data_IF_268332668369
#
_entry.id   IF_268332668369
#
_cell.length_a   1.000
_cell.length_b   1.000
_cell.length_c   1.000
_cell.angle_alpha   90.00
_cell.angle_beta   90.00
_cell.angle_gamma   90.00
#
_symmetry.space_group_name_H-M   'P 1'
#
loop_
_entity.id
_entity.type
_entity.pdbx_description
1 polymer ?
#
# COMPACT_ATOMS: atom_id res chain seq x y z
N UNK A 1 -19.32 9.59 -90.10
CA UNK A 1 -18.80 10.35 -88.52
C UNK A 1 -20.08 10.81 -87.59
N UNK A 2 -21.09 10.33 -87.54
CA UNK A 2 -22.09 11.07 -86.34
C UNK A 2 -21.92 10.33 -85.20
N UNK A 3 -20.81 9.21 -84.45
CA UNK A 3 -21.14 8.81 -82.93
C UNK A 3 -20.24 9.69 -82.08
N UNK A 4 -19.26 10.28 -82.49
CA UNK A 4 -18.36 10.49 -81.89
C UNK A 4 -18.92 12.13 -81.14
N UNK A 5 -19.86 12.80 -81.99
CA UNK A 5 -20.11 13.98 -81.54
C UNK A 5 -21.26 13.43 -80.12
N UNK A 6 -22.23 13.01 -80.68
CA UNK A 6 -23.25 12.36 -79.64
C UNK A 6 -22.54 12.05 -78.28
N UNK A 7 -21.63 11.10 -78.55
CA UNK A 7 -20.91 11.34 -76.58
C UNK A 7 -19.75 11.89 -76.19
N UNK A 8 -19.79 13.00 -76.86
CA UNK A 8 -19.41 14.52 -75.96
C UNK A 8 -20.41 15.35 -75.90
N UNK A 9 -21.37 15.26 -76.46
CA UNK A 9 -22.04 16.25 -75.93
C UNK A 9 -22.91 15.42 -74.87
N UNK A 10 -23.40 14.35 -74.74
CA UNK A 10 -23.33 13.38 -73.39
C UNK A 10 -22.72 13.54 -71.99
N UNK A 11 -20.89 13.58 -72.27
CA UNK A 11 -20.19 14.11 -71.39
C UNK A 11 -20.66 15.36 -71.00
N UNK A 12 -21.00 16.37 -71.29
CA UNK A 12 -20.55 17.85 -70.83
C UNK A 12 -22.28 18.23 -70.31
N UNK A 13 -22.85 17.52 -70.97
CA UNK A 13 -24.48 17.28 -69.84
C UNK A 13 -24.08 16.90 -68.42
N UNK A 14 -23.48 15.56 -68.54
CA UNK A 14 -23.35 15.30 -67.06
C UNK A 14 -22.52 15.13 -66.48
N UNK A 15 -21.30 16.08 -66.90
CA UNK A 15 -20.76 17.08 -65.64
C UNK A 15 -21.18 18.35 -65.38
N UNK A 16 -21.58 19.37 -66.40
CA UNK A 16 -22.87 20.52 -65.73
C UNK A 16 -23.65 19.77 -64.86
N UNK A 17 -24.40 18.80 -65.17
CA UNK A 17 -25.65 18.54 -64.43
C UNK A 17 -24.67 17.99 -62.91
N UNK A 18 -24.01 16.99 -63.00
CA UNK A 18 -22.71 17.08 -61.59
C UNK A 18 -22.08 18.33 -61.08
N UNK A 19 -21.96 19.67 -61.39
CA UNK A 19 -21.45 20.73 -61.32
C UNK A 19 -22.84 21.44 -60.73
N UNK A 20 -24.10 21.09 -61.15
CA UNK A 20 -25.53 21.75 -60.79
C UNK A 20 -26.19 20.84 -59.46
N UNK A 21 -25.78 19.90 -59.34
CA UNK A 21 -25.98 18.64 -58.61
C UNK A 21 -26.21 19.35 -57.07
N UNK A 22 -25.63 20.29 -56.51
CA UNK A 22 -25.56 20.49 -55.15
C UNK A 22 -24.49 19.85 -54.61
N UNK A 23 -23.98 19.23 -55.20
CA UNK A 23 -22.37 18.23 -54.34
C UNK A 23 -21.14 19.01 -54.65
N UNK A 24 -21.25 19.85 -55.27
CA UNK A 24 -20.02 21.16 -54.86
C UNK A 24 -20.43 21.87 -53.56
N UNK A 25 -21.54 22.51 -53.32
CA UNK A 25 -22.32 23.14 -52.08
C UNK A 25 -22.24 22.21 -51.07
N UNK A 26 -22.15 20.87 -51.04
CA UNK A 26 -22.00 20.34 -50.52
C UNK A 26 -20.47 19.94 -49.91
N UNK A 27 -19.97 20.11 -50.68
CA UNK A 27 -18.52 20.06 -50.40
C UNK A 27 -17.85 20.69 -50.07
N UNK A 28 -17.88 21.99 -50.65
CA UNK A 28 -17.81 23.11 -49.79
C UNK A 28 -17.89 23.14 -48.39
N UNK A 29 -19.10 22.72 -47.55
CA UNK A 29 -19.37 22.71 -46.45
C UNK A 29 -18.15 21.40 -45.59
N UNK A 30 -18.44 20.47 -45.90
CA UNK A 30 -17.03 19.67 -45.82
C UNK A 30 -15.63 20.30 -45.56
N UNK A 31 -15.48 20.90 -46.37
CA UNK A 31 -14.35 21.58 -46.30
C UNK A 31 -14.04 22.84 -45.43
N UNK A 32 -15.09 23.07 -45.26
CA UNK A 32 -15.74 24.55 -44.40
C UNK A 32 -15.37 24.08 -42.86
N UNK A 33 -15.94 22.65 -42.68
CA UNK A 33 -16.02 21.97 -41.52
C UNK A 33 -14.90 21.29 -41.12
N UNK A 34 -13.84 20.68 -42.14
CA UNK A 34 -12.63 20.33 -42.19
C UNK A 34 -11.96 21.68 -41.81
N UNK A 35 -11.69 22.22 -42.03
CA UNK A 35 -10.93 24.14 -41.75
C UNK A 35 -10.98 24.49 -40.87
N UNK A 36 -12.87 24.82 -40.39
CA UNK A 36 -12.68 25.18 -38.41
C UNK A 36 -12.10 23.63 -37.70
N UNK A 37 -12.73 22.42 -38.21
CA UNK A 37 -11.92 21.71 -36.79
C UNK A 37 -10.34 21.33 -36.88
N UNK A 38 -9.63 21.77 -38.11
CA UNK A 38 -8.25 22.07 -38.16
C UNK A 38 -7.80 23.60 -37.20
N UNK A 39 -8.43 24.55 -37.25
CA UNK A 39 -8.41 25.92 -36.43
C UNK A 39 -8.54 25.46 -35.48
N UNK A 40 -9.77 25.01 -34.58
CA UNK A 40 -9.76 24.34 -33.40
C UNK A 40 -8.93 23.51 -32.50
N UNK A 41 -8.40 22.67 -33.54
CA UNK A 41 -7.40 21.75 -33.36
C UNK A 41 -6.02 22.43 -32.90
N UNK A 42 -5.44 23.27 -33.54
CA UNK A 42 -4.64 24.19 -33.91
C UNK A 42 -4.13 25.24 -32.82
N UNK A 43 -5.87 25.50 -32.14
CA UNK A 43 -5.57 26.56 -31.29
C UNK A 43 -5.72 25.98 -30.26
N UNK A 44 -6.66 24.74 -30.08
CA UNK A 44 -6.34 23.62 -28.34
C UNK A 44 -4.34 23.47 -28.41
N UNK A 45 -4.32 23.15 -29.62
CA UNK A 45 -2.84 22.42 -29.17
C UNK A 45 -1.64 23.68 -29.05
N UNK A 46 -1.97 24.88 -29.41
CA UNK A 46 -1.13 26.35 -28.76
C UNK A 46 -1.70 26.05 -27.53
N UNK A 47 -2.55 26.79 -27.01
CA UNK A 47 -3.04 26.58 -25.64
C UNK A 47 -2.62 25.76 -24.77
N UNK A 48 -2.31 24.51 -25.31
CA UNK A 48 -1.96 23.58 -23.96
C UNK A 48 -0.31 23.39 -23.85
N UNK A 49 0.55 23.80 -25.32
CA UNK A 49 1.67 24.51 -24.85
C UNK A 49 2.20 25.88 -24.34
N UNK A 50 1.00 26.37 -23.72
CA UNK A 50 1.13 27.71 -23.27
C UNK A 50 2.01 27.80 -21.69
N UNK A 51 2.79 28.72 -21.51
CA UNK A 51 3.38 28.65 -20.42
C UNK A 51 2.34 28.76 -19.03
N UNK A 52 1.09 28.90 -18.93
CA UNK A 52 0.46 28.48 -17.42
C UNK A 52 0.49 27.13 -17.45
N UNK A 53 0.55 26.52 -19.11
CA UNK A 53 0.80 25.06 -18.38
C UNK A 53 1.82 24.35 -18.05
N UNK A 54 2.75 24.87 -18.48
CA UNK A 54 4.12 24.28 -17.74
C UNK A 54 3.95 24.11 -16.31
N UNK A 55 4.54 22.56 -15.89
CA UNK A 55 4.40 22.42 -14.73
C UNK A 55 5.68 22.92 -13.56
N UNK A 56 4.64 23.85 -12.64
CA UNK A 56 5.61 24.73 -12.25
C UNK A 56 5.60 24.41 -9.97
N UNK A 57 4.52 23.92 -9.69
CA UNK A 57 4.66 23.06 -8.71
C UNK A 57 4.39 21.77 -8.45
N UNK A 58 5.19 20.93 -7.45
CA UNK A 58 4.73 19.31 -6.86
C UNK A 58 4.30 19.65 -5.63
N UNK A 59 3.06 19.12 -5.44
CA UNK A 59 2.63 19.03 -3.99
C UNK A 59 2.59 17.32 -3.54
N UNK A 60 3.38 17.27 -2.66
CA UNK A 60 3.52 16.40 -1.46
C UNK A 60 2.20 15.93 -0.61
N UNK A 61 1.20 15.40 -0.53
CA UNK A 61 -0.02 15.04 0.65
C UNK A 61 0.94 14.46 1.35
N UNK A 62 0.59 14.90 3.33
CA UNK A 62 1.05 15.05 4.01
C UNK A 62 1.16 13.32 4.58
N UNK A 63 2.47 12.90 4.99
CA UNK A 63 2.80 11.36 5.32
C UNK A 63 2.69 11.81 6.65
N UNK A 64 2.51 10.24 7.37
CA UNK A 64 2.63 10.07 8.51
C UNK A 64 3.99 10.96 9.41
N UNK A 65 3.88 10.97 10.51
CA UNK A 65 5.07 12.02 11.11
C UNK A 65 5.83 10.71 10.94
N UNK A 66 5.75 9.92 11.56
CA UNK A 66 6.88 8.62 12.07
C UNK A 66 7.02 7.93 10.72
N UNK A 67 6.94 8.07 9.21
CA UNK A 67 7.13 7.15 8.42
C UNK A 67 8.42 7.22 7.51
N UNK A 68 8.89 6.86 7.38
CA UNK A 68 10.71 6.39 7.12
C UNK A 68 10.68 7.45 5.75
N UNK A 69 9.81 7.66 5.04
CA UNK A 69 9.94 8.69 3.88
C UNK A 69 9.86 9.88 4.13
N UNK A 70 10.56 10.97 3.81
CA UNK A 70 10.64 12.51 4.16
C UNK A 70 9.99 12.60 2.84
N UNK A 71 9.08 13.71 2.79
CA UNK A 71 8.27 14.64 1.49
C UNK A 71 9.56 15.05 0.69
N UNK A 72 10.71 15.28 1.03
CA UNK A 72 12.30 15.55 0.33
C UNK A 72 12.57 14.53 -0.49
N UNK A 73 12.42 13.47 0.22
CA UNK A 73 12.94 12.21 -0.35
C UNK A 73 11.37 11.44 -1.39
N UNK A 74 10.28 11.60 -0.85
CA UNK A 74 9.40 11.52 -2.22
C UNK A 74 9.94 12.37 -3.55
N UNK A 75 10.67 13.72 -2.90
CA UNK A 75 10.18 14.50 -4.58
C UNK A 75 11.57 14.03 -5.18
N UNK A 76 12.90 13.81 -4.82
CA UNK A 76 14.52 13.54 -4.89
C UNK A 76 13.77 12.09 -5.82
N UNK A 77 13.37 11.22 -5.11
CA UNK A 77 12.91 9.75 -6.00
C UNK A 77 11.89 10.35 -7.08
N UNK A 78 11.07 11.12 -7.25
CA UNK A 78 9.74 11.06 -8.12
C UNK A 78 10.61 12.09 -9.47
N UNK A 79 11.65 12.34 -9.43
CA UNK A 79 12.69 13.02 -10.55
C UNK A 79 11.39 13.75 -11.26
N UNK A 80 10.59 14.63 -10.94
CA UNK A 80 9.80 15.31 -11.59
C UNK A 80 10.22 16.41 -12.26
N UNK A 81 10.20 16.84 -13.82
CA UNK A 81 10.76 17.56 -14.53
C UNK A 81 9.96 19.09 -14.97
N UNK A 82 9.90 19.96 -13.38
CA UNK A 82 9.80 21.36 -13.14
C UNK A 82 10.12 22.01 -14.20
N UNK A 83 9.42 22.80 -14.56
CA UNK A 83 9.85 24.35 -15.56
C UNK A 83 9.68 23.65 -16.87
N UNK A 84 10.15 22.32 -17.19
CA UNK A 84 10.04 22.20 -18.70
C UNK A 84 8.85 21.63 -19.65
N UNK A 85 7.82 20.64 -18.93
CA UNK A 85 6.95 20.35 -19.43
C UNK A 85 5.55 20.89 -18.90
N UNK A 86 5.05 20.84 -20.55
CA UNK A 86 3.60 20.91 -19.66
C UNK A 86 2.60 19.78 -19.32
N UNK A 87 2.17 19.82 -18.35
CA UNK A 87 1.16 19.44 -17.69
C UNK A 87 0.15 18.07 -18.49
N UNK A 88 -0.04 18.69 -19.84
CA UNK A 88 -0.71 17.87 -20.57
C UNK A 88 0.26 16.51 -21.04
N UNK A 89 1.39 16.83 -21.25
CA UNK A 89 2.45 15.67 -22.24
C UNK A 89 3.28 15.59 -21.04
N UNK A 90 3.07 15.60 -19.64
CA UNK A 90 3.44 14.73 -18.65
C UNK A 90 2.97 13.55 -18.37
N UNK A 91 3.86 12.28 -18.54
CA UNK A 91 3.59 11.05 -18.51
C UNK A 91 3.97 10.51 -17.15
N UNK A 92 2.80 10.12 -16.41
CA UNK A 92 2.65 9.68 -14.95
C UNK A 92 3.31 8.55 -14.87
N UNK A 93 3.27 7.64 -14.98
CA UNK A 93 4.29 5.92 -15.36
C UNK A 93 5.22 5.82 -14.84
N UNK A 94 6.11 6.77 -15.91
CA UNK A 94 7.67 6.60 -14.97
C UNK A 94 8.05 7.57 -13.51
N UNK A 95 6.85 8.19 -13.24
CA UNK A 95 7.15 8.96 -11.58
C UNK A 95 6.66 8.19 -10.70
N UNK A 96 5.60 6.83 -10.84
CA UNK A 96 4.67 6.23 -10.30
C UNK A 96 6.08 5.08 -9.63
N UNK A 97 6.39 4.26 -11.13
CA UNK A 97 7.28 3.58 -11.31
C UNK A 97 8.55 3.69 -10.28
N UNK A 98 9.31 5.06 -10.23
CA UNK A 98 10.21 5.15 -9.66
C UNK A 98 9.99 5.02 -7.92
N UNK A 99 8.49 5.80 -7.83
CA UNK A 99 8.33 6.22 -5.82
C UNK A 99 7.78 4.53 -6.05
N UNK A 100 7.43 3.76 -6.56
CA UNK A 100 7.39 2.01 -6.22
C UNK A 100 8.26 1.23 -6.00
N UNK A 101 9.27 1.40 -6.72
CA UNK A 101 10.22 1.04 -6.12
C UNK A 101 10.90 1.22 -4.69
N UNK A 102 10.78 1.81 -3.83
CA UNK A 102 10.92 1.74 -2.69
C UNK A 102 10.36 1.15 -1.92
N UNK A 103 10.93 0.69 -0.85
CA UNK A 103 10.11 -0.43 0.12
C UNK A 103 9.00 0.20 0.38
N UNK A 104 9.16 1.00 1.44
CA UNK A 104 8.02 1.58 2.09
C UNK A 104 6.90 2.47 1.43
N UNK A 105 6.93 2.15 0.49
CA UNK A 105 5.71 2.85 -0.65
C UNK A 105 4.70 1.49 -1.34
N UNK A 106 3.52 1.31 -0.53
CA UNK A 106 3.01 0.43 -0.88
C UNK A 106 1.84 0.91 -2.20
N UNK A 107 1.70 2.66 -2.58
CA UNK A 107 1.18 2.53 -3.69
C UNK A 107 1.47 3.99 -3.91
N UNK A 108 1.38 4.32 -5.19
CA UNK A 108 1.19 5.78 -5.62
C UNK A 108 0.13 6.48 -6.18
N UNK A 109 -0.43 7.79 -5.84
CA UNK A 109 -1.36 8.13 -6.69
C UNK A 109 -1.12 9.25 -7.37
N UNK A 110 -0.95 9.55 -8.68
CA UNK A 110 -0.25 10.95 -9.16
C UNK A 110 -1.44 11.52 -9.81
N UNK A 111 -2.01 12.77 -9.53
CA UNK A 111 -3.15 14.02 -9.77
C UNK A 111 -2.51 15.03 -10.40
N UNK A 112 -3.27 15.46 -11.76
CA UNK A 112 -2.98 16.37 -12.50
C UNK A 112 -3.93 17.52 -11.68
N UNK A 113 -3.40 18.72 -11.36
CA UNK A 113 -4.24 19.55 -10.53
C UNK A 113 -4.07 21.14 -11.39
N UNK A 114 -4.73 21.10 -12.92
CA UNK A 114 -4.11 22.30 -13.41
C UNK A 114 -4.80 24.01 -13.00
N UNK A 115 -3.59 24.95 -13.52
CA UNK A 115 -3.52 24.76 -14.45
C UNK A 115 -1.55 23.94 -14.62
N UNK A 116 -0.91 23.76 -13.33
CA UNK A 116 0.16 24.07 -13.72
C UNK A 116 0.91 22.93 -12.57
N UNK A 117 0.04 22.42 -11.40
CA UNK A 117 0.52 21.87 -10.31
C UNK A 117 0.22 20.37 -10.34
N UNK A 118 1.25 19.08 -10.08
CA UNK A 118 1.09 17.87 -10.28
C UNK A 118 0.72 17.90 -8.59
N UNK A 119 0.17 16.58 -7.96
CA UNK A 119 -0.13 16.29 -6.50
C UNK A 119 0.46 14.63 -6.63
N UNK A 120 0.94 14.18 -5.74
CA UNK A 120 1.54 13.27 -5.33
C UNK A 120 1.26 12.79 -3.94
N UNK A 121 0.56 11.89 -3.77
CA UNK A 121 -0.30 10.66 -2.76
C UNK A 121 0.16 9.44 -2.63
N UNK A 122 1.39 9.14 -1.69
CA UNK A 122 1.82 8.23 -1.57
C UNK A 122 0.80 7.15 -0.36
N UNK A 123 0.99 5.90 -1.13
CA UNK A 123 -0.04 4.69 -0.49
C UNK A 123 1.13 4.44 0.77
N UNK A 124 1.01 4.71 2.02
CA UNK A 124 2.55 4.16 2.89
C UNK A 124 1.94 2.70 3.48
N UNK A 125 3.44 2.03 3.46
CA UNK A 125 2.94 0.77 4.06
C UNK A 125 3.08 0.62 5.42
N UNK A 126 2.48 0.40 6.26
CA UNK A 126 2.19 -0.11 7.80
C UNK A 126 2.73 -1.50 7.95
N UNK A 127 3.45 -1.86 8.67
CA UNK A 127 4.47 -3.25 9.14
C UNK A 127 3.15 -3.15 10.24
N UNK A 128 2.99 -4.64 10.98
CA UNK A 128 2.60 -5.30 12.12
C UNK A 128 3.31 -5.64 13.31
N UNK A 129 4.26 -6.51 12.42
CA UNK A 129 5.40 -7.77 13.41
C UNK A 129 6.49 -7.78 12.27
N UNK A 130 7.25 -7.99 12.74
CA UNK A 130 9.10 -8.22 11.79
C UNK A 130 9.00 -9.92 11.63
N UNK A 131 9.06 -10.45 10.25
CA UNK A 131 9.08 -11.86 10.76
C UNK A 131 10.75 -12.16 9.77
N UNK A 132 10.94 -12.90 11.14
CA UNK A 132 12.32 -13.66 10.73
C UNK A 132 12.58 -14.88 10.27
N UNK A 133 12.85 -15.06 8.75
CA UNK A 133 12.62 -16.78 7.97
C UNK A 133 14.62 -17.12 8.44
N UNK A 134 14.15 -19.03 8.71
CA UNK A 134 15.68 -19.29 9.12
C UNK A 134 16.90 -19.16 8.10
N UNK A 135 17.24 -18.34 7.41
CA UNK A 135 18.26 -18.07 6.59
C UNK A 135 18.88 -16.19 7.44
N UNK A 136 17.95 -15.79 8.69
CA UNK A 136 18.24 -14.92 9.52
C UNK A 136 17.95 -13.57 8.70
N UNK A 137 17.01 -13.56 7.93
CA UNK A 137 16.82 -12.55 7.14
C UNK A 137 15.03 -12.24 7.98
N UNK A 138 15.08 -10.72 7.99
CA UNK A 138 14.05 -10.14 8.58
C UNK A 138 13.24 -9.34 7.95
N UNK A 139 11.74 -9.50 7.82
CA UNK A 139 11.10 -8.78 6.67
C UNK A 139 10.28 -8.53 7.77
N UNK A 140 9.49 -7.02 7.30
CA UNK A 140 8.53 -6.62 7.75
C UNK A 140 6.65 -7.33 7.23
N UNK A 141 6.25 -7.06 8.30
CA UNK A 141 4.68 -7.68 7.69
C UNK A 141 3.66 -6.96 7.88
N UNK A 142 2.59 -6.93 7.07
CA UNK A 142 1.71 -6.32 6.75
C UNK A 142 0.50 -6.67 7.00
N UNK A 143 -0.61 -6.02 7.62
CA UNK A 143 -2.28 -6.75 8.34
C UNK A 143 -2.62 -7.68 7.42
N UNK A 144 -2.15 -7.49 5.90
CA UNK A 144 -2.87 -8.41 4.98
C UNK A 144 -2.40 -9.80 4.41
N UNK A 145 -1.44 -9.59 5.50
CA UNK A 145 -0.11 -11.02 5.49
C UNK A 145 1.31 -10.68 4.39
N UNK A 146 1.07 -9.79 3.62
CA UNK A 146 2.48 -9.50 2.77
C UNK A 146 3.00 -9.18 3.67
N UNK A 147 4.62 -9.41 2.92
CA UNK A 147 5.60 -8.87 3.54
C UNK A 147 6.63 -8.65 2.67
N UNK A 148 7.19 -7.63 3.06
CA UNK A 148 8.33 -6.86 2.20
C UNK A 148 9.87 -6.01 3.15
N UNK A 149 10.95 -6.29 2.21
CA UNK A 149 12.25 -6.16 2.91
C UNK A 149 12.52 -4.66 3.15
N UNK A 150 13.21 -4.49 3.89
CA UNK A 150 14.20 -3.14 3.83
C UNK A 150 15.68 -3.40 4.60
N UNK A 151 16.41 -3.88 3.52
CA UNK A 151 17.85 -3.94 3.28
C UNK A 151 18.63 -3.00 4.68
N UNK A 152 18.13 -1.74 4.39
CA UNK A 152 18.66 -0.53 5.40
C UNK A 152 18.22 -0.83 6.51
N UNK A 153 17.26 -1.61 6.79
CA UNK A 153 16.78 -1.47 8.75
C UNK A 153 16.62 -0.47 9.19
N UNK A 154 16.76 0.77 9.21
CA UNK A 154 17.06 2.26 9.02
C UNK A 154 15.94 2.72 10.48
N UNK A 155 14.64 1.36 10.21
CA UNK A 155 13.35 2.10 10.96
C UNK A 155 13.55 1.41 12.33
N UNK A 156 13.90 1.90 13.80
CA UNK A 156 13.65 1.38 14.69
C UNK A 156 11.78 1.16 14.59
N UNK A 157 11.18 -0.28 14.80
CA UNK A 157 9.89 -0.19 15.41
C UNK A 157 10.08 -1.11 16.69
N UNK A 158 8.86 -0.78 17.23
CA UNK A 158 8.77 -1.38 18.14
C UNK A 158 7.22 -2.51 17.79
N UNK A 159 7.88 -3.81 17.19
CA UNK A 159 7.01 -4.45 16.70
C UNK A 159 7.36 -5.50 16.89
N UNK A 160 6.28 -6.93 17.69
CA UNK A 160 6.42 -8.26 17.53
C UNK A 160 7.27 -8.85 16.50
N UNK A 161 8.04 -9.63 17.30
CA UNK A 161 9.02 -10.94 16.08
C UNK A 161 7.96 -12.36 16.08
N UNK A 162 7.95 -12.32 14.59
CA UNK A 162 7.57 -13.62 14.41
C UNK A 162 8.84 -14.58 13.76
N UNK A 163 8.53 -15.79 14.41
CA UNK A 163 9.75 -16.57 14.36
C UNK A 163 9.24 -17.78 13.72
N UNK A 164 9.93 -18.60 12.88
CA UNK A 164 9.52 -20.30 12.44
C UNK A 164 8.21 -20.34 11.40
N UNK A 165 7.95 -19.14 10.80
CA UNK A 165 6.41 -19.13 10.33
C UNK A 165 7.37 -19.05 8.72
N UNK A 166 6.71 -19.19 7.60
CA UNK A 166 7.35 -18.73 6.11
C UNK A 166 6.65 -17.54 5.44
N UNK A 167 7.33 -16.65 4.96
CA UNK A 167 6.59 -15.44 4.28
C UNK A 167 6.01 -16.30 3.10
N UNK A 168 5.97 -17.14 2.44
CA UNK A 168 5.19 -17.71 1.39
C UNK A 168 3.88 -18.18 1.35
N UNK A 169 3.12 -18.24 3.23
CA UNK A 169 1.83 -18.42 3.92
C UNK A 169 1.34 -17.23 4.07
N UNK A 170 0.93 -16.92 2.96
CA UNK A 170 0.28 -15.21 3.40
C UNK A 170 -1.22 -15.37 4.50
N UNK A 171 -1.66 -16.71 3.66
CA UNK A 171 -2.96 -16.71 4.75
C UNK A 171 -2.70 -17.63 6.14
N UNK A 172 -2.09 -17.62 6.44
CA UNK A 172 -1.75 -18.07 7.90
C UNK A 172 -0.79 -16.84 8.75
N UNK A 173 0.04 -16.50 8.09
CA UNK A 173 0.53 -14.59 8.24
C UNK A 173 -0.87 -13.35 8.67
N UNK A 174 -1.54 -13.52 7.55
CA UNK A 174 -2.95 -12.78 8.02
C UNK A 174 -3.75 -13.41 9.31
N UNK A 175 -4.20 -14.89 9.46
CA UNK A 175 -4.90 -14.88 10.98
C UNK A 175 -4.15 -14.64 11.81
N UNK A 176 -2.54 -15.26 11.41
CA UNK A 176 -1.70 -14.71 12.76
C UNK A 176 -1.92 -12.93 13.30
N UNK A 177 -1.89 -12.02 12.22
CA UNK A 177 -2.41 -10.93 12.42
C UNK A 177 -3.77 -10.64 13.16
N UNK A 178 -4.56 -11.27 12.88
CA UNK A 178 -5.88 -11.36 13.57
C UNK A 178 -5.51 -11.81 15.05
N UNK A 179 -5.39 -12.63 15.04
CA UNK A 179 -5.09 -13.77 16.11
C UNK A 179 -3.63 -12.55 17.24
N UNK A 180 -2.81 -11.71 16.67
CA UNK A 180 -1.82 -11.20 17.52
C UNK A 180 -3.25 -9.65 18.15
N UNK A 181 -3.69 -9.61 17.46
CA UNK A 181 -4.69 -8.29 17.18
C UNK A 181 -5.72 -8.40 18.75
N UNK A 182 -6.72 -10.07 17.95
CA UNK A 182 -7.73 -10.46 18.79
C UNK A 182 -6.80 -10.39 20.47
N UNK A 183 -5.99 -11.24 20.51
CA UNK A 183 -5.53 -11.70 22.10
C UNK A 183 -4.75 -10.59 22.86
N UNK A 184 -3.92 -9.78 22.25
CA UNK A 184 -2.78 -8.99 22.82
C UNK A 184 -3.55 -7.38 22.64
N UNK A 185 -4.36 -7.22 22.33
CA UNK A 185 -5.26 -6.22 22.34
C UNK A 185 -5.08 -5.27 23.11
N UNK A 186 -4.21 -3.59 23.62
CA UNK A 186 -4.79 -3.46 24.97
C UNK A 186 -5.89 -2.96 25.34
N UNK A 187 -6.98 -3.25 24.82
CA UNK A 187 -8.57 -3.34 25.10
C UNK A 187 -8.82 -4.51 26.37
N UNK A 188 -7.98 -5.85 25.64
CA UNK A 188 -7.98 -7.09 26.13
C UNK A 188 -7.00 -7.27 27.54
N UNK A 189 -6.02 -6.91 26.93
CA UNK A 189 -4.74 -6.83 28.14
C UNK A 189 -4.33 -5.86 28.41
N UNK A 190 -4.54 -4.62 29.33
CA UNK A 190 -4.05 -3.47 29.26
C UNK A 190 -2.45 -3.65 29.92
N UNK A 191 -1.87 -2.79 29.52
CA UNK A 191 -0.58 -2.51 29.80
C UNK A 191 0.49 -4.22 29.31
N UNK A 192 0.01 -4.84 28.75
CA UNK A 192 0.52 -5.94 27.88
C UNK A 192 1.35 -5.69 26.39
N UNK A 193 2.25 -6.26 26.48
CA UNK A 193 3.37 -5.85 25.04
C UNK A 193 3.48 -7.37 25.20
N UNK A 194 3.22 -7.84 23.66
CA UNK A 194 3.61 -8.98 23.18
C UNK A 194 5.41 -8.44 22.44
N UNK A 195 6.21 -8.93 22.47
CA UNK A 195 7.73 -9.23 22.34
C UNK A 195 7.96 -10.32 21.16
N UNK A 196 7.66 -11.24 21.29
CA UNK A 196 7.23 -12.12 20.19
C UNK A 196 6.37 -13.56 20.11
N UNK A 197 6.48 -14.02 18.79
CA UNK A 197 5.91 -15.62 18.42
C UNK A 197 6.50 -16.22 18.02
N UNK A 198 6.50 -17.37 18.36
CA UNK A 198 7.78 -18.48 17.55
C UNK A 198 6.99 -19.41 17.61
N UNK A 199 6.75 -20.53 16.42
CA UNK A 199 6.56 -21.75 16.36
C UNK A 199 7.54 -22.50 15.88
N UNK A 200 7.38 -24.01 16.53
CA UNK A 200 8.29 -24.62 16.19
C UNK A 200 7.38 -26.21 16.31
N UNK A 201 7.94 -27.01 15.52
CA UNK A 201 6.88 -27.99 15.46
C UNK A 201 6.87 -29.29 16.53
N UNK A 202 8.12 -29.02 17.26
CA UNK A 202 7.50 -30.28 18.61
C UNK A 202 6.73 -29.55 19.79
N UNK A 203 7.25 -28.39 19.96
CA UNK A 203 7.49 -26.88 20.82
C UNK A 203 5.53 -26.40 20.76
N UNK A 204 5.10 -26.61 19.34
CA UNK A 204 4.07 -25.84 19.40
C UNK A 204 4.79 -24.14 19.36
N UNK A 205 3.77 -23.57 19.54
CA UNK A 205 3.16 -21.49 19.45
C UNK A 205 3.49 -21.33 21.06
N UNK A 206 4.14 -20.25 20.65
CA UNK A 206 4.99 -20.15 22.20
C UNK A 206 4.96 -17.97 21.75
N UNK A 207 4.40 -17.60 22.71
CA UNK A 207 4.66 -15.86 22.95
C UNK A 207 5.43 -15.06 24.03
N UNK A 208 6.22 -14.49 23.67
CA UNK A 208 7.12 -13.97 24.85
C UNK A 208 6.50 -12.58 24.77
N UNK A 209 5.80 -11.71 26.40
CA UNK A 209 4.87 -11.08 26.86
C UNK A 209 5.60 -10.57 27.83
N UNK A 210 5.42 -8.78 27.60
CA UNK A 210 5.93 -8.20 29.29
C UNK A 210 4.24 -7.60 29.53
N UNK A 211 4.81 -7.92 30.78
CA UNK A 211 2.91 -7.04 31.81
C UNK A 211 3.70 -6.48 33.14
N UNK A 212 2.70 -4.85 33.36
CA UNK A 212 3.30 -4.67 34.79
C UNK A 212 2.83 -5.61 35.87
N UNK A 213 3.71 -5.43 36.62
CA UNK A 213 3.42 -5.63 38.14
C UNK A 213 3.13 -4.38 39.16
N UNK A 214 2.32 -4.35 40.41
CA UNK A 214 1.69 -3.70 41.17
C UNK A 214 2.93 -2.66 40.97
N UNK A 215 3.79 -2.71 41.49
CA UNK A 215 5.33 -1.29 41.37
C UNK A 215 5.60 -1.22 40.49
N UNK A 216 5.15 -1.41 39.09
CA UNK A 216 5.02 -0.73 37.54
C UNK A 216 6.47 -1.21 37.21
N UNK A 217 6.53 -1.98 37.96
CA UNK A 217 7.91 -3.30 37.18
C UNK A 217 7.36 -3.44 36.41
N UNK A 218 8.48 -3.87 34.88
CA UNK A 218 7.54 -4.80 33.82
C UNK A 218 8.26 -6.16 33.87
N UNK A 219 7.33 -7.45 33.84
CA UNK A 219 7.50 -8.92 34.16
C UNK A 219 8.19 -8.95 33.03
N UNK A 220 8.64 -10.16 32.25
CA UNK A 220 8.79 -10.59 31.00
C UNK A 220 8.07 -12.26 31.25
N UNK A 221 7.48 -12.97 30.46
CA UNK A 221 6.76 -14.22 30.36
C UNK A 221 7.00 -15.19 29.55
N UNK A 222 6.67 -16.40 29.08
CA UNK A 222 6.55 -16.93 28.10
C UNK A 222 5.29 -17.61 28.57
N UNK A 223 4.47 -17.60 27.09
CA UNK A 223 2.88 -17.81 27.25
C UNK A 223 3.69 -19.77 26.30
N UNK A 224 2.97 -20.51 26.58
CA UNK A 224 2.90 -22.03 26.14
C UNK A 224 1.32 -21.98 25.22
N UNK A 225 1.24 -21.49 24.37
CA UNK A 225 0.08 -21.35 23.23
C UNK A 225 -0.79 -22.63 22.98
N UNK A 226 0.02 -23.59 22.68
CA UNK A 226 -0.94 -24.86 22.06
C UNK A 226 0.45 -25.47 21.04
N UNK A 227 -0.25 -26.60 20.54
CA UNK A 227 0.55 -26.39 19.06
C UNK A 227 0.35 -26.15 17.54
N UNK A 228 -1.03 -25.54 17.74
CA UNK A 228 -0.63 -24.84 16.66
C UNK A 228 -2.02 -23.36 16.82
N UNK A 229 -2.27 -22.97 15.93
CA UNK A 229 -2.86 -21.37 16.00
C UNK A 229 -4.70 -21.73 16.30
N UNK A 230 -4.96 -22.99 15.98
CA UNK A 230 -6.41 -23.50 15.90
C UNK A 230 -6.83 -23.08 17.71
N UNK A 231 -5.71 -24.12 18.17
CA UNK A 231 -5.81 -24.61 19.72
C UNK A 231 -5.46 -22.88 20.40
N UNK A 232 -4.73 -22.47 19.94
CA UNK A 232 -4.62 -21.43 20.57
C UNK A 232 -5.83 -19.74 20.43
N UNK A 233 -6.42 -20.04 19.44
CA UNK A 233 -7.18 -19.36 19.27
C UNK A 233 -8.66 -19.64 20.11
N UNK A 234 -8.47 -21.04 20.35
CA UNK A 234 -9.94 -21.76 21.05
C UNK A 234 -9.98 -21.20 22.90
N UNK A 235 -8.78 -20.89 22.82
CA UNK A 235 -8.99 -20.49 24.85
C UNK A 235 -9.31 -18.52 24.80
N UNK A 236 -10.47 -18.45 25.31
CA UNK A 236 -10.44 -16.96 25.56
C UNK A 236 -9.59 -16.47 26.25
N UNK A 237 -9.18 -15.19 25.40
CA UNK A 237 -8.45 -14.07 25.89
C UNK A 237 -8.69 -13.52 27.48
N UNK A 238 -10.00 -13.71 28.12
CA UNK A 238 -10.23 -13.13 29.65
C UNK A 238 -9.59 -14.33 30.36
N UNK A 239 -9.21 -15.53 30.00
CA UNK A 239 -8.70 -16.67 31.03
C UNK A 239 -7.41 -16.08 31.12
N UNK A 240 -6.70 -15.71 30.25
CA UNK A 240 -4.79 -15.06 30.55
C UNK A 240 -5.26 -13.71 31.18
N UNK A 241 -6.08 -13.11 31.07
CA UNK A 241 -6.23 -11.63 31.73
C UNK A 241 -6.21 -11.82 33.37
N UNK A 242 -7.07 -12.53 33.69
CA UNK A 242 -7.56 -13.53 35.32
C UNK A 242 -6.04 -13.66 35.55
N UNK A 243 -5.49 -14.77 35.09
CA UNK A 243 -4.31 -15.31 35.62
C UNK A 243 -3.03 -14.31 35.76
N UNK A 244 -3.28 -13.51 34.80
CA UNK A 244 -1.90 -12.37 34.73
C UNK A 244 -2.17 -11.38 36.15
N UNK A 245 -3.82 -10.65 36.25
CA UNK A 245 -4.10 -10.04 37.21
C UNK A 245 -3.97 -11.06 38.41
N UNK A 246 -4.21 -12.20 38.69
CA UNK A 246 -3.81 -12.67 39.89
C UNK A 246 -2.20 -12.52 40.24
N UNK A 247 -1.47 -13.54 38.60
CA UNK A 247 0.01 -13.22 39.14
C UNK A 247 0.62 -11.56 39.88
N UNK A 248 -0.03 -10.88 38.98
CA UNK A 248 0.24 -9.34 39.25
C UNK A 248 0.06 -9.08 40.80
N UNK A 249 -1.07 -9.39 41.38
CA UNK A 249 -1.63 -9.00 42.30
C UNK A 249 -0.75 -9.58 43.95
N UNK A 250 -0.21 -10.50 43.49
CA UNK A 250 0.94 -11.81 44.56
C UNK A 250 2.24 -10.90 44.49
N UNK A 251 2.64 -9.88 43.67
CA UNK A 251 3.76 -9.41 43.35
C UNK A 251 5.16 -10.93 42.73
N UNK A 252 4.19 -11.44 42.18
CA UNK A 252 4.97 -12.76 42.25
C UNK A 252 5.46 -13.25 40.75
N UNK A 253 6.39 -13.01 39.72
CA UNK A 253 6.76 -13.19 38.52
C UNK A 253 6.61 -14.55 37.92
N UNK A 254 5.29 -14.67 37.33
CA UNK A 254 5.66 -16.33 36.41
C UNK A 254 7.03 -16.00 35.29
N UNK A 255 7.44 -16.81 35.12
CA UNK A 255 8.53 -17.66 34.13
C UNK A 255 7.96 -17.93 32.68
N UNK A 256 6.75 -19.13 33.62
CA UNK A 256 5.93 -19.81 32.17
C UNK A 256 4.56 -20.28 32.41
N UNK A 257 3.78 -20.38 31.52
CA UNK A 257 2.10 -20.01 31.64
C UNK A 257 2.05 -20.96 30.34
N UNK A 258 1.23 -22.06 30.75
CA UNK A 258 0.83 -22.94 29.92
C UNK A 258 -0.87 -23.00 29.76
N UNK A 259 -1.63 -22.50 28.76
CA UNK A 259 -2.67 -22.45 28.53
C UNK A 259 -3.57 -23.53 28.31
N UNK A 260 -2.94 -24.48 27.60
CA UNK A 260 -3.38 -25.93 27.46
C UNK A 260 -4.47 -25.65 26.26
N UNK A 261 -5.35 -26.86 26.85
CA UNK A 261 -7.26 -26.89 26.27
C UNK A 261 -8.18 -25.80 26.57
N UNK A 262 -7.34 -24.76 27.55
CA UNK A 262 -8.38 -23.73 28.31
C UNK A 262 -9.18 -24.13 29.63
N UNK A 263 -8.88 -25.33 29.85
CA UNK A 263 -9.77 -25.86 31.16
C UNK A 263 -8.87 -25.75 32.63
N UNK A 264 -7.44 -25.80 31.99
CA UNK A 264 -6.70 -25.74 33.22
C UNK A 264 -5.31 -24.48 32.62
N UNK A 265 -5.23 -24.13 33.60
CA UNK A 265 -4.08 -22.99 33.00
C UNK A 265 -2.81 -23.50 34.20
N UNK A 266 -1.49 -23.54 34.00
CA UNK A 266 -0.36 -23.66 34.46
C UNK A 266 0.62 -22.31 34.37
N UNK A 267 0.73 -22.19 35.72
CA UNK A 267 1.87 -21.23 36.30
C UNK A 267 2.97 -21.40 37.10
N UNK A 268 4.08 -21.36 36.31
CA UNK A 268 5.13 -21.59 36.84
C UNK A 268 6.04 -20.26 37.59
N UNK A 269 6.17 -20.02 38.70
CA UNK A 269 6.63 -18.73 39.22
C UNK A 269 7.65 -19.16 39.64
N UNK A 270 8.63 -17.93 38.87
CA UNK A 270 9.89 -17.59 39.54
C UNK A 270 10.47 -17.83 40.89
N UNK A 271 10.92 -18.57 41.33
CA UNK A 271 11.50 -18.29 42.99
C UNK A 271 12.21 -16.84 42.65
N UNK A 272 12.54 -15.55 43.38
CA UNK A 272 13.43 -14.83 43.45
C UNK A 272 14.41 -14.94 43.89
N UNK A 273 15.61 -15.52 43.58
CA UNK A 273 16.69 -14.98 43.60
C UNK A 273 17.14 -14.01 44.40
#
# INVERSE_FOLDING_TARGET
MPAIYHYQKQYQKTLANWIHSGALKNLGHWVLGLLVIGVIGFGVRQATRSSLFILKKVVVEPLSPDYPLSRERVLDLAKVPVGSKSLFDLNMAPIESRLLRHPWVKGVIVGKQFPNTLSLKIVERNPVALLTEGTGRVLYLENDGTSFEDEAMVYPVDLPILTGFSAKNTDLLKRLHVFIQTWFSPENLPGLKLSSLSYDEKMGLRAMISYPLKNRQQMRTVLELGLNLEEASSVPADHLRKVLEYVAGKAQPASRIWLGDGKKIVVKISRGS
#
